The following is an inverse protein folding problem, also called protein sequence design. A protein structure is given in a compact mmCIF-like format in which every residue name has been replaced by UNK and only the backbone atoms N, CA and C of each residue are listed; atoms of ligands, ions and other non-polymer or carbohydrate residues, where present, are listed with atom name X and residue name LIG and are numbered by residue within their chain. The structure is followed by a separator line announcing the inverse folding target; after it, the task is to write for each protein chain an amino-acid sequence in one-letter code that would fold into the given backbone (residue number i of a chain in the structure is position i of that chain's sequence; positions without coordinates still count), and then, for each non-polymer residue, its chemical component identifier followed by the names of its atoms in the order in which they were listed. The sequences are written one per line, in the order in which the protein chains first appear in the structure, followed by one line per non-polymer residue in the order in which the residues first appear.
data_IF_788353929305
#
_entry.id   IF_788353929305
#
_cell.length_a   1.000
_cell.length_b   1.000
_cell.length_c   1.000
_cell.angle_alpha   90.00
_cell.angle_beta   90.00
_cell.angle_gamma   90.00
#
_symmetry.space_group_name_H-M   'P 1'
#
loop_
_entity.id
_entity.type
_entity.pdbx_description
1 polymer ?
#
# COMPACT_ATOMS: atom_id res chain seq x y z
N UNK A 1 -10.59 -1.82 -6.83
CA UNK A 1 -10.61 -0.72 -7.75
C UNK A 1 -9.91 -1.78 -9.34
N UNK A 2 -11.23 -1.77 -10.41
CA UNK A 2 -10.43 -2.47 -11.29
C UNK A 2 -9.04 -2.21 -12.10
N UNK A 3 -8.34 -3.05 -12.34
CA UNK A 3 -7.47 -2.74 -12.98
C UNK A 3 -7.63 -1.44 -13.82
N UNK A 4 -8.73 -1.63 -15.03
CA UNK A 4 -9.27 -0.59 -15.77
C UNK A 4 -9.20 0.32 -15.42
N UNK A 5 -9.43 0.84 -14.27
CA UNK A 5 -9.75 2.24 -13.72
C UNK A 5 -8.21 3.01 -13.72
N UNK A 6 -6.95 2.04 -13.29
CA UNK A 6 -5.90 3.08 -13.10
C UNK A 6 -5.44 2.59 -14.52
N UNK A 7 -5.65 2.40 -15.61
CA UNK A 7 -5.38 2.81 -16.81
C UNK A 7 -6.07 3.85 -17.57
N UNK A 8 -7.21 3.73 -16.74
CA UNK A 8 -7.80 4.79 -17.16
C UNK A 8 -7.37 6.37 -16.65
N UNK A 9 -6.96 6.77 -15.13
CA UNK A 9 -6.46 7.88 -15.27
C UNK A 9 -4.86 8.55 -15.60
N UNK A 10 -4.06 7.12 -15.93
CA UNK A 10 -2.89 7.24 -16.67
C UNK A 10 -3.21 7.68 -17.89
N UNK A 11 -4.19 7.03 -18.57
CA UNK A 11 -4.87 7.98 -20.24
C UNK A 11 -5.40 9.01 -20.24
N UNK A 12 -5.87 9.24 -19.26
CA UNK A 12 -6.03 10.76 -18.63
C UNK A 12 -5.27 11.85 -18.64
N UNK A 13 -4.55 11.38 -17.84
CA UNK A 13 -3.44 12.36 -18.12
C UNK A 13 -2.38 12.09 -19.14
N UNK A 14 -1.97 11.40 -19.65
CA UNK A 14 -1.44 11.57 -21.05
C UNK A 14 -1.90 12.36 -22.09
N UNK A 15 -3.52 12.07 -22.45
CA UNK A 15 -4.18 12.96 -23.11
C UNK A 15 -4.21 14.64 -22.36
N UNK A 16 -4.16 14.67 -21.34
CA UNK A 16 -3.75 16.41 -21.16
C UNK A 16 -2.41 16.97 -21.39
N UNK A 17 -1.83 16.14 -21.19
CA UNK A 17 -0.14 16.52 -21.66
C UNK A 17 -0.03 16.78 -23.08
N UNK A 18 -0.53 15.76 -24.07
CA UNK A 18 -0.79 15.83 -25.68
C UNK A 18 -1.61 16.86 -25.33
N UNK A 19 -2.23 17.61 -25.28
CA UNK A 19 -2.99 18.50 -25.51
C UNK A 19 -2.60 20.32 -25.27
N UNK A 20 -1.64 19.99 -24.13
CA UNK A 20 -0.95 21.06 -23.09
C UNK A 20 -0.20 21.86 -24.92
N UNK A 21 -0.70 23.18 -24.48
CA UNK A 21 -0.11 24.23 -25.62
C UNK A 21 1.42 24.03 -25.75
N UNK A 22 1.94 24.08 -24.38
CA UNK A 22 3.49 23.96 -23.74
C UNK A 22 4.24 22.95 -24.48
N UNK A 23 3.86 21.85 -24.77
CA UNK A 23 4.31 20.40 -25.15
C UNK A 23 4.03 20.20 -26.53
N UNK A 24 5.00 20.99 -27.99
CA UNK A 24 4.30 20.67 -29.13
C UNK A 24 5.12 19.42 -29.56
N UNK A 25 4.00 18.08 -29.29
CA UNK A 25 4.44 16.73 -29.31
C UNK A 25 3.83 16.22 -30.72
N UNK A 26 4.74 15.74 -31.78
CA UNK A 26 4.37 15.34 -32.72
C UNK A 26 2.98 14.33 -32.83
N UNK A 27 2.39 14.04 -33.85
CA UNK A 27 1.26 13.12 -33.94
C UNK A 27 1.70 11.58 -33.63
N UNK A 28 2.65 10.77 -34.51
CA UNK A 28 3.32 9.69 -34.17
C UNK A 28 3.91 9.67 -32.91
N UNK A 29 4.32 10.60 -31.77
CA UNK A 29 4.97 10.64 -30.73
C UNK A 29 3.90 10.65 -29.70
N UNK A 30 2.58 10.82 -30.28
CA UNK A 30 1.35 10.57 -29.02
C UNK A 30 1.32 9.69 -28.08
N UNK A 31 1.43 8.50 -29.01
CA UNK A 31 1.47 7.15 -28.96
C UNK A 31 2.21 6.29 -28.34
N UNK A 32 3.26 6.63 -28.25
CA UNK A 32 4.87 6.47 -27.31
C UNK A 32 4.70 7.02 -25.96
N UNK A 33 4.05 8.28 -25.92
CA UNK A 33 3.93 9.12 -24.74
C UNK A 33 2.94 8.75 -24.06
N UNK A 34 1.71 8.27 -24.73
CA UNK A 34 0.98 7.35 -23.75
C UNK A 34 1.03 6.23 -23.17
N UNK A 35 2.14 5.39 -23.62
CA UNK A 35 2.62 3.94 -23.17
C UNK A 35 3.81 4.52 -22.12
N UNK A 36 4.89 5.11 -22.61
CA UNK A 36 5.80 5.49 -21.31
C UNK A 36 5.16 6.23 -20.03
N UNK A 37 3.69 7.53 -20.43
CA UNK A 37 3.37 7.85 -18.96
C UNK A 37 3.08 6.37 -18.38
N UNK A 38 2.13 5.53 -19.09
CA UNK A 38 1.10 4.84 -18.36
C UNK A 38 2.56 3.98 -17.72
N UNK A 39 3.49 3.16 -18.23
CA UNK A 39 4.49 2.73 -17.39
C UNK A 39 4.82 3.52 -16.15
N UNK A 40 5.29 4.46 -16.32
CA UNK A 40 5.65 5.21 -15.22
C UNK A 40 4.82 5.76 -13.79
N UNK A 41 3.29 5.83 -14.22
CA UNK A 41 2.36 5.97 -13.34
C UNK A 41 1.92 4.76 -12.54
N UNK A 42 1.94 3.86 -13.25
CA UNK A 42 1.27 2.32 -13.08
C UNK A 42 1.88 1.89 -11.50
N UNK A 43 3.32 1.60 -11.31
CA UNK A 43 3.64 1.44 -10.22
C UNK A 43 3.17 2.72 -8.74
N UNK A 44 3.04 3.79 -9.35
CA UNK A 44 2.41 4.55 -8.71
C UNK A 44 1.29 4.50 -8.14
N UNK A 45 0.31 4.50 -9.28
CA UNK A 45 -0.80 3.85 -9.00
C UNK A 45 -1.74 2.86 -8.42
N UNK A 46 -0.64 1.90 -8.25
CA UNK A 46 -0.42 0.40 -7.58
C UNK A 46 -0.66 0.72 -5.83
N UNK A 47 0.46 1.34 -6.02
CA UNK A 47 1.31 1.75 -4.33
C UNK A 47 -0.04 2.39 -3.97
N UNK A 48 -0.53 3.78 -4.03
CA UNK A 48 -1.47 4.73 -3.77
C UNK A 48 -3.12 4.16 -3.94
N UNK A 49 -3.57 3.30 -4.39
CA UNK A 49 -4.62 2.31 -4.57
C UNK A 49 -4.22 0.97 -3.72
N UNK A 50 -3.37 1.14 -3.40
CA UNK A 50 -3.10 -0.60 -2.64
C UNK A 50 -3.58 -1.70 -3.47
N UNK A 51 -2.99 -2.14 -4.81
CA UNK A 51 -3.56 -3.02 -5.10
C UNK A 51 -1.90 -3.88 -5.43
N UNK A 52 -1.00 -3.52 -4.78
CA UNK A 52 0.18 -4.00 -5.03
C UNK A 52 0.04 -5.32 -4.40
N UNK A 53 0.40 -6.48 -5.26
CA UNK A 53 0.46 -7.95 -4.30
C UNK A 53 1.02 -7.55 -2.89
N UNK A 54 0.21 -8.96 -2.14
CA UNK A 54 0.36 -8.63 -0.20
C UNK A 54 1.90 -8.79 -0.64
N UNK A 55 2.96 -9.87 -0.87
CA UNK A 55 3.99 -9.83 -0.91
C UNK A 55 5.43 -9.20 -1.52
N UNK A 56 4.52 -8.10 -1.94
CA UNK A 56 5.64 -6.78 -2.28
C UNK A 56 4.94 -5.68 -1.16
N UNK A 57 4.03 -5.50 -0.69
CA UNK A 57 3.98 -4.91 0.42
C UNK A 57 4.37 -4.30 1.43
N UNK A 58 5.29 -3.36 1.62
CA UNK A 58 6.17 -2.77 2.58
C UNK A 58 4.67 -2.78 3.79
N UNK A 59 3.66 -2.14 3.92
CA UNK A 59 2.63 -2.89 4.49
C UNK A 59 2.07 -3.49 5.27
N UNK A 60 1.76 -4.69 4.53
CA UNK A 60 1.90 -5.81 5.14
C UNK A 60 3.36 -6.62 5.73
N UNK A 61 4.49 -6.43 5.11
CA UNK A 61 5.64 -7.38 5.94
C UNK A 61 5.64 -6.43 7.71
N UNK A 62 5.76 -5.01 7.40
CA UNK A 62 5.55 -4.08 8.67
C UNK A 62 4.57 -4.60 9.36
N UNK A 63 3.74 -4.97 9.46
CA UNK A 63 2.22 -5.62 10.27
C UNK A 63 2.71 -6.89 10.56
N UNK A 64 3.00 -7.77 9.74
CA UNK A 64 3.75 -8.92 10.16
C UNK A 64 4.69 -9.00 11.07
N UNK A 65 5.80 -7.72 10.94
CA UNK A 65 6.87 -8.13 12.33
C UNK A 65 6.27 -7.44 13.28
N UNK A 66 5.10 -6.33 13.04
CA UNK A 66 4.80 -5.75 14.75
C UNK A 66 4.28 -7.41 15.11
N UNK A 67 3.73 -7.67 14.41
CA UNK A 67 2.39 -9.24 15.12
C UNK A 67 3.96 -10.20 15.96
N UNK A 68 4.69 -10.69 14.81
CA UNK A 68 5.56 -11.22 15.69
C UNK A 68 7.12 -10.72 16.47
N UNK A 69 6.84 -9.33 16.48
CA UNK A 69 7.72 -8.67 17.16
C UNK A 69 6.61 -8.86 18.69
N UNK A 70 5.62 -8.63 18.50
CA UNK A 70 4.53 -9.18 19.96
C UNK A 70 4.86 -10.12 20.32
N UNK A 71 4.33 -11.24 19.53
CA UNK A 71 4.46 -12.67 20.06
C UNK A 71 6.13 -12.81 20.62
N UNK A 72 7.01 -12.61 20.36
CA UNK A 72 8.54 -12.70 20.71
C UNK A 72 8.57 -12.07 21.57
N UNK A 73 8.23 -10.99 22.28
CA UNK A 73 7.64 -10.47 23.46
C UNK A 73 7.43 -11.01 24.72
N UNK A 74 6.18 -11.39 24.10
CA UNK A 74 5.23 -12.26 24.94
C UNK A 74 5.92 -13.60 25.34
N UNK A 75 6.06 -14.15 24.54
CA UNK A 75 6.99 -15.89 24.67
C UNK A 75 8.13 -15.30 25.23
N UNK A 76 8.94 -14.37 25.44
CA UNK A 76 10.49 -13.94 26.14
C UNK A 76 9.68 -13.41 27.46
N UNK A 77 8.58 -12.75 27.62
CA UNK A 77 8.25 -12.41 28.85
C UNK A 77 7.91 -14.29 29.56
N UNK A 78 6.80 -14.74 29.19
CA UNK A 78 6.71 -16.34 29.89
C UNK A 78 7.64 -16.81 30.18
N UNK A 79 8.71 -17.27 29.17
CA UNK A 79 9.63 -17.38 29.63
C UNK A 79 10.55 -16.92 30.90
N UNK A 80 10.67 -15.41 31.13
CA UNK A 80 11.28 -14.95 32.51
C UNK A 80 10.44 -15.25 33.42
N UNK A 81 9.48 -15.75 33.11
CA UNK A 81 7.97 -15.36 34.37
C UNK A 81 7.88 -13.94 34.87
N UNK A 82 7.84 -13.28 33.80
CA UNK A 82 7.39 -11.95 33.90
C UNK A 82 5.68 -11.99 33.87
N UNK A 83 5.12 -11.30 34.76
CA UNK A 83 3.65 -11.13 34.67
C UNK A 83 3.66 -9.32 34.47
N UNK A 84 4.05 -8.81 33.99
CA UNK A 84 3.82 -7.01 34.71
C UNK A 84 3.15 -6.57 33.45
N UNK A 85 1.92 -6.20 33.50
CA UNK A 85 1.11 -6.32 32.50
C UNK A 85 1.65 -4.49 32.11
N UNK A 86 2.82 -3.93 32.17
CA UNK A 86 3.34 -3.31 31.04
C UNK A 86 4.54 -3.47 29.97
N UNK A 87 4.69 -5.02 30.18
CA UNK A 87 5.10 -6.24 29.31
C UNK A 87 4.23 -6.27 28.30
N UNK A 88 3.13 -7.03 28.89
CA UNK A 88 1.97 -7.76 27.91
C UNK A 88 1.46 -6.84 27.16
N UNK A 89 1.00 -5.49 27.74
CA UNK A 89 0.07 -4.73 27.09
C UNK A 89 0.44 -3.79 25.93
N UNK A 90 1.65 -3.49 25.35
CA UNK A 90 2.26 -2.52 24.53
C UNK A 90 2.58 -3.97 23.31
N UNK A 91 3.07 -5.36 24.22
CA UNK A 91 2.96 -6.78 23.59
C UNK A 91 1.71 -6.56 22.48
N UNK A 92 0.57 -7.24 23.04
CA UNK A 92 -0.86 -7.06 22.61
C UNK A 92 -1.20 -5.78 21.97
N UNK A 93 -1.24 -5.05 21.69
CA UNK A 93 -1.33 -3.95 21.11
C UNK A 93 -0.45 -3.64 20.07
N UNK A 94 0.39 -3.88 19.50
CA UNK A 94 1.38 -3.94 18.19
C UNK A 94 1.19 -5.57 17.60
N UNK A 95 0.30 -6.62 18.27
CA UNK A 95 -0.25 -7.88 17.67
C UNK A 95 -1.79 -7.38 17.24
N UNK A 96 -2.67 -6.56 18.03
CA UNK A 96 -3.79 -6.13 17.82
C UNK A 96 -3.76 -5.20 16.50
N UNK A 97 -2.80 -3.88 16.46
CA UNK A 97 -2.55 -2.71 15.76
C UNK A 97 -1.86 -3.79 14.29
N UNK A 98 -1.29 -4.77 14.07
CA UNK A 98 -0.69 -5.27 12.94
C UNK A 98 -1.64 -6.13 11.61
N UNK A 99 -2.57 -7.28 13.22
CA UNK A 99 -4.15 -7.06 12.31
C UNK A 99 -5.02 -6.42 11.86
N UNK A 100 -4.90 -5.26 13.01
CA UNK A 100 -5.86 -4.79 12.33
C UNK A 100 -5.37 -3.63 11.35
N UNK A 101 -4.41 -3.52 10.77
CA UNK A 101 -3.60 -3.08 9.40
C UNK A 101 -3.82 -4.18 8.15
N UNK A 102 -3.59 -5.18 8.74
CA UNK A 102 -3.92 -6.40 7.70
C UNK A 102 -5.04 -6.40 7.43
N UNK A 103 -6.21 -6.51 8.36
CA UNK A 103 -7.61 -6.20 7.96
C UNK A 103 -7.87 -5.38 7.23
N UNK A 104 -7.22 -3.78 7.48
CA UNK A 104 -7.57 -2.53 6.85
C UNK A 104 -7.26 -2.93 5.34
N UNK A 105 -6.00 -3.57 5.29
CA UNK A 105 -5.44 -3.66 3.74
C UNK A 105 -6.59 -4.51 2.88
N UNK A 106 -6.78 -5.83 3.81
CA UNK A 106 -7.13 -6.62 2.66
C UNK A 106 -8.99 -6.64 2.78
N UNK A 107 -9.27 -6.50 3.68
CA UNK A 107 -10.74 -6.52 4.01
C UNK A 107 -11.88 -5.41 4.40
N UNK A 108 -11.18 -4.46 4.57
CA UNK A 108 -11.92 -3.21 5.23
C UNK A 108 -11.25 -2.36 3.90
N UNK A 109 -12.04 -2.05 2.58
CA UNK A 109 -11.99 -1.50 1.68
C UNK A 109 -12.23 0.55 1.98
N UNK A 110 -12.96 0.57 3.52
CA UNK A 110 -13.37 1.90 3.48
C UNK A 110 -12.75 2.55 4.29
N UNK A 111 -12.15 3.96 4.07
CA UNK A 111 -11.47 4.90 4.43
C UNK A 111 -11.92 4.84 6.07
N UNK A 112 -10.77 5.14 6.92
CA UNK A 112 -11.44 5.49 8.15
C UNK A 112 -11.79 6.93 8.64
N UNK A 113 -13.43 6.89 8.88
CA UNK A 113 -13.73 8.36 9.17
C UNK A 113 -14.65 8.88 8.07
N UNK A 114 -14.71 7.63 6.97
CA UNK A 114 -15.74 8.29 5.63
C UNK A 114 -16.96 7.71 5.79
#
# INVERSE_FOLDING_TARGET
MSPLLILDIAARVADRLIKSPSLPIEAPAKSVVKVEVAKELQPVLEHLTNNEPWYQSRVTWGAIFAILGGIATIGTAAANSETSLEVYSPAGMSILGGLGTLYGRWKARKPLGA
#
